data_IF_088120987296
#
_entry.id   IF_088120987296
#
_cell.length_a   1.000
_cell.length_b   1.000
_cell.length_c   1.000
_cell.angle_alpha   90.00
_cell.angle_beta   90.00
_cell.angle_gamma   90.00
#
_symmetry.space_group_name_H-M   'P 1'
#
loop_
_entity.id
_entity.type
_entity.pdbx_description
1 polymer ?
#
# COMPACT_ATOMS: atom_id res chain seq x y z
N UNK A 1 10.92 2.92 28.44
CA UNK A 1 10.98 2.09 27.53
C UNK A 1 10.09 2.16 26.62
N UNK A 2 9.99 2.23 25.54
CA UNK A 2 8.98 2.37 24.04
C UNK A 2 8.46 1.22 24.09
N UNK A 3 7.03 0.92 24.63
CA UNK A 3 6.44 -0.77 24.15
C UNK A 3 6.46 -0.61 22.70
N UNK A 4 6.88 -1.81 22.53
CA UNK A 4 6.98 -2.75 21.58
C UNK A 4 5.30 -3.13 20.96
N UNK A 5 4.95 -2.61 19.96
CA UNK A 5 3.74 -2.78 19.79
C UNK A 5 3.65 -4.11 18.21
N UNK A 6 2.59 -4.67 17.70
CA UNK A 6 2.51 -5.73 16.57
C UNK A 6 2.43 -4.75 15.45
N UNK A 7 2.83 -5.27 14.45
CA UNK A 7 2.72 -4.08 13.09
C UNK A 7 1.55 -4.45 12.79
N UNK A 8 1.28 -3.14 11.98
CA UNK A 8 -0.48 -3.23 11.85
C UNK A 8 -0.84 -3.95 10.51
N UNK A 9 -0.47 -4.55 9.85
CA UNK A 9 -0.51 -5.27 8.98
C UNK A 9 -0.80 -7.14 9.43
N UNK A 10 -0.38 -7.19 10.16
CA UNK A 10 -0.41 -7.95 11.00
C UNK A 10 -1.94 -8.17 12.00
N UNK A 11 -1.89 -6.97 12.76
CA UNK A 11 -3.11 -6.44 13.63
C UNK A 11 -4.22 -6.40 13.23
N UNK A 12 -4.34 -6.22 11.44
CA UNK A 12 -5.20 -5.94 11.05
C UNK A 12 -6.20 -7.36 10.50
N UNK A 13 -4.98 -8.35 10.21
CA UNK A 13 -5.65 -9.72 9.85
C UNK A 13 -6.55 -10.17 11.08
N UNK A 14 -5.71 -10.32 12.00
CA UNK A 14 -6.09 -10.67 13.36
C UNK A 14 -7.05 -10.15 14.47
N UNK A 15 -6.02 -9.06 14.94
CA UNK A 15 -7.12 -8.54 16.16
C UNK A 15 -7.84 -7.30 15.71
N UNK A 16 -7.90 -6.65 14.92
CA UNK A 16 -8.48 -5.73 14.92
C UNK A 16 -9.88 -5.75 13.73
N UNK A 17 -10.09 -7.42 13.84
CA UNK A 17 -11.55 -7.87 13.23
C UNK A 17 -12.41 -8.26 14.11
N UNK A 18 -12.10 -7.98 15.58
CA UNK A 18 -12.87 -8.19 16.75
C UNK A 18 -13.37 -7.18 17.02
N UNK A 19 -14.60 -6.52 17.60
CA UNK A 19 -15.38 -5.07 17.82
C UNK A 19 -14.79 -4.76 18.84
N UNK A 20 -14.21 -5.46 19.51
CA UNK A 20 -13.65 -4.60 20.47
C UNK A 20 -12.19 -4.05 20.92
N UNK A 21 -11.75 -4.08 19.71
CA UNK A 21 -10.50 -2.95 18.86
C UNK A 21 -11.11 -2.46 17.88
N UNK A 22 -12.54 -2.36 17.14
CA UNK A 22 -12.96 -1.42 16.08
C UNK A 22 -12.44 -0.32 16.40
N UNK A 23 -12.27 0.34 17.72
CA UNK A 23 -11.74 1.75 18.64
C UNK A 23 -10.84 2.26 17.34
N UNK A 24 -9.80 0.60 17.33
CA UNK A 24 -8.32 1.39 17.02
C UNK A 24 -8.52 2.52 15.61
N UNK A 25 -9.78 1.22 14.40
CA UNK A 25 -10.05 1.07 12.82
C UNK A 25 -10.78 2.64 13.22
N UNK A 26 -11.46 2.37 13.66
CA UNK A 26 -12.53 3.90 13.96
C UNK A 26 -11.59 5.40 14.20
N UNK A 27 -10.56 5.28 15.14
CA UNK A 27 -9.84 6.40 15.42
C UNK A 27 -9.05 6.92 14.11
N UNK A 28 -8.53 6.04 13.14
CA UNK A 28 -7.75 5.77 12.19
C UNK A 28 -8.44 6.79 10.93
N UNK A 29 -9.18 5.50 10.70
CA UNK A 29 -10.50 6.18 9.80
C UNK A 29 -11.16 7.75 10.12
N UNK A 30 -11.17 8.23 11.04
CA UNK A 30 -12.10 9.09 11.72
C UNK A 30 -10.64 9.95 11.47
N UNK A 31 -9.59 10.55 11.97
CA UNK A 31 -8.21 11.10 11.20
C UNK A 31 -8.31 11.29 9.98
N UNK A 32 -8.17 10.37 8.98
CA UNK A 32 -7.77 10.24 7.47
C UNK A 32 -8.78 10.91 6.82
N UNK A 33 -10.30 10.29 7.15
CA UNK A 33 -11.76 10.91 6.42
C UNK A 33 -12.14 12.70 6.89
N UNK A 34 -11.37 12.74 8.00
CA UNK A 34 -11.80 14.33 8.85
C UNK A 34 -13.23 14.14 9.12
N UNK A 35 -13.78 13.01 9.44
CA UNK A 35 -15.39 13.03 10.43
C UNK A 35 -15.03 11.47 11.36
N UNK A 36 -16.14 11.96 11.55
CA UNK A 36 -16.40 10.55 12.96
C UNK A 36 -16.64 9.47 12.30
N UNK A 37 -15.92 8.55 12.02
CA UNK A 37 -16.06 7.26 11.77
C UNK A 37 -16.93 6.14 12.86
N UNK A 38 -17.92 4.90 12.39
CA UNK A 38 -18.16 4.44 13.26
C UNK A 38 -18.35 3.30 12.38
N UNK A 39 -17.81 2.06 12.53
CA UNK A 39 -17.95 0.13 11.82
C UNK A 39 -18.81 -0.37 12.14
N UNK A 40 -19.84 -0.14 11.54
CA UNK A 40 -21.13 -1.41 11.71
C UNK A 40 -20.89 -2.90 11.90
N UNK A 41 -20.46 -3.26 11.27
CA UNK A 41 -19.98 -4.69 10.89
C UNK A 41 -18.74 -4.56 9.99
N UNK A 42 -17.58 -5.80 10.12
CA UNK A 42 -17.10 -6.56 9.22
C UNK A 42 -17.77 -7.34 8.11
N UNK A 43 -17.43 -6.68 7.04
CA UNK A 43 -18.41 -7.52 6.08
C UNK A 43 -16.90 -9.18 5.58
N UNK A 44 -16.95 -10.11 5.57
CA UNK A 44 -16.15 -11.05 5.38
C UNK A 44 -15.07 -11.00 4.06
N UNK A 45 -13.82 -10.68 4.10
CA UNK A 45 -13.65 -10.77 3.01
C UNK A 45 -13.35 -12.39 2.05
N UNK A 46 -14.09 -13.10 2.43
CA UNK A 46 -14.49 -15.02 1.97
C UNK A 46 -15.24 -14.52 0.58
N UNK A 47 -13.74 -13.91 -0.90
CA UNK A 47 -14.42 -14.42 -1.79
C UNK A 47 -15.07 -15.95 -1.85
N UNK A 48 -16.54 -15.85 -2.00
CA UNK A 48 -17.15 -17.33 -1.79
C UNK A 48 -15.70 -18.40 -3.02
N UNK A 49 -15.04 -19.45 -2.08
CA UNK A 49 -14.21 -20.44 -2.63
C UNK A 49 -15.17 -21.11 -3.64
N UNK A 50 -15.07 -20.78 -4.38
CA UNK A 50 -15.95 -21.55 -5.70
C UNK A 50 -14.76 -22.49 -6.62
N UNK A 51 -14.05 -21.91 -6.85
CA UNK A 51 -12.41 -22.26 -7.59
C UNK A 51 -11.03 -22.03 -6.67
N UNK A 52 -10.32 -23.40 -6.39
CA UNK A 52 -9.41 -22.62 -6.02
C UNK A 52 -8.16 -21.85 -6.61
N UNK A 53 -8.24 -21.64 -7.80
CA UNK A 53 -7.75 -20.27 -8.70
C UNK A 53 -8.06 -19.02 -7.84
N UNK A 54 -8.92 -18.55 -7.22
CA UNK A 54 -9.34 -17.26 -6.55
C UNK A 54 -8.28 -16.84 -5.08
N UNK A 55 -7.02 -17.07 -5.35
CA UNK A 55 -6.14 -16.99 -4.31
C UNK A 55 -5.59 -15.42 -4.00
N UNK A 56 -6.21 -14.28 -5.04
CA UNK A 56 -5.02 -12.85 -5.35
C UNK A 56 -6.45 -11.93 -4.86
N UNK A 57 -7.44 -11.99 -4.11
CA UNK A 57 -8.06 -10.67 -4.10
C UNK A 57 -8.79 -10.60 -2.47
N UNK A 58 -7.91 -11.54 -1.56
CA UNK A 58 -8.32 -11.04 -0.12
C UNK A 58 -7.81 -9.78 0.13
N UNK A 59 -8.86 -8.70 -0.05
CA UNK A 59 -8.60 -7.57 0.63
C UNK A 59 -8.36 -7.56 2.57
N UNK A 60 -7.45 -6.64 2.97
CA UNK A 60 -6.86 -7.05 4.56
C UNK A 60 -8.30 -6.90 5.50
N UNK A 61 -8.74 -5.99 5.03
CA UNK A 61 -10.13 -5.51 5.42
C UNK A 61 -11.25 -5.06 4.93
N UNK A 62 -12.78 -5.72 4.94
CA UNK A 62 -13.73 -5.15 4.11
C UNK A 62 -14.75 -4.67 5.27
N UNK A 63 -14.70 -3.75 5.79
CA UNK A 63 -15.81 -3.15 6.97
C UNK A 63 -16.86 -1.68 6.26
N UNK A 64 -18.33 -1.94 7.06
CA UNK A 64 -19.07 -1.03 6.54
C UNK A 64 -19.48 0.04 7.26
N UNK A 65 -19.03 1.01 7.55
CA UNK A 65 -19.70 1.93 8.32
C UNK A 65 -20.90 2.49 8.66
N UNK A 66 -21.05 3.07 9.69
CA UNK A 66 -22.66 3.66 9.87
C UNK A 66 -23.21 4.65 8.87
N UNK A 67 -22.91 5.12 7.98
CA UNK A 67 -23.21 5.85 6.64
C UNK A 67 -23.84 4.44 5.58
N UNK A 68 -23.60 3.34 6.05
CA UNK A 68 -23.69 2.54 4.73
C UNK A 68 -22.69 2.13 3.74
N UNK A 69 -21.65 2.66 3.72
CA UNK A 69 -20.45 2.95 2.96
C UNK A 69 -19.18 1.69 3.35
N UNK A 70 -18.58 1.21 1.87
CA UNK A 70 -18.07 -0.05 2.72
C UNK A 70 -16.48 0.85 2.33
N UNK A 71 -15.54 0.59 3.22
CA UNK A 71 -14.21 0.68 3.14
C UNK A 71 -13.55 -0.52 3.12
N UNK A 72 -12.79 -0.19 2.11
CA UNK A 72 -11.22 -1.29 2.17
C UNK A 72 -9.75 -0.79 3.00
N UNK A 73 -9.32 -1.38 3.63
CA UNK A 73 -8.31 -1.07 4.10
C UNK A 73 -7.13 -2.41 3.59
N UNK A 74 -6.13 -2.10 2.60
CA UNK A 74 -5.02 -3.05 2.25
C UNK A 74 -3.63 -2.36 2.44
N UNK A 75 -2.78 -3.51 3.33
CA UNK A 75 -1.61 -3.16 3.65
C UNK A 75 -0.43 -3.96 2.91
N UNK A 76 0.17 -3.19 1.99
CA UNK A 76 0.74 -4.33 1.20
C UNK A 76 2.52 -3.61 1.12
N UNK A 77 3.18 -4.80 1.50
CA UNK A 77 5.04 -4.87 2.02
C UNK A 77 6.13 -4.74 0.59
N UNK A 78 5.17 -5.53 -0.11
CA UNK A 78 5.86 -5.93 -1.70
C UNK A 78 5.28 -5.07 -2.81
N UNK A 79 6.55 -4.24 -3.69
CA UNK A 79 6.06 -3.76 -4.46
C UNK A 79 5.22 -4.67 -5.79
N UNK A 80 4.46 -4.20 -6.31
CA UNK A 80 3.93 -4.49 -7.77
C UNK A 80 3.87 -3.68 -8.49
N UNK A 81 3.84 -3.63 -9.85
CA UNK A 81 3.99 -2.71 -10.89
C UNK A 81 2.28 -2.21 -11.58
N UNK A 82 1.72 -3.63 -11.29
CA UNK A 82 0.03 -3.44 -11.62
C UNK A 82 -0.72 -2.79 -10.38
N UNK A 83 -0.33 -2.58 -9.47
CA UNK A 83 -0.71 -2.29 -8.40
C UNK A 83 -1.99 -1.41 -8.04
N UNK A 84 -1.95 -0.31 -9.09
CA UNK A 84 -3.19 0.42 -9.40
C UNK A 84 -3.94 -0.17 -10.04
N UNK A 85 -3.99 -1.23 -10.64
CA UNK A 85 -5.01 -1.89 -11.26
C UNK A 85 -5.68 -2.93 -10.19
N UNK A 86 -4.99 -3.64 -9.48
CA UNK A 86 -5.83 -4.50 -8.37
C UNK A 86 -6.03 -3.29 -7.35
N UNK A 87 -6.23 -2.13 -6.90
CA UNK A 87 -6.92 -1.20 -6.02
C UNK A 87 -7.99 -1.06 -7.10
N UNK A 88 -7.96 -1.00 -8.57
CA UNK A 88 -9.02 -0.98 -9.20
C UNK A 88 -10.09 -1.85 -8.71
N UNK A 89 -9.65 -3.18 -9.27
CA UNK A 89 -10.57 -4.45 -9.45
C UNK A 89 -10.82 -4.79 -7.88
N UNK A 90 -10.21 -4.40 -6.93
CA UNK A 90 -10.65 -4.70 -5.67
C UNK A 90 -12.08 -3.82 -5.74
N UNK A 91 -12.09 -2.49 -5.64
CA UNK A 91 -13.06 -1.20 -5.51
C UNK A 91 -14.24 -1.60 -6.48
N UNK A 92 -14.05 -2.45 -7.66
CA UNK A 92 -14.69 -2.70 -8.55
C UNK A 92 -15.71 -3.95 -7.92
N UNK A 93 -14.97 -4.91 -7.60
CA UNK A 93 -15.47 -6.19 -7.08
C UNK A 93 -15.97 -5.89 -6.21
N UNK A 94 -15.90 -5.46 -4.75
CA UNK A 94 -16.78 -4.32 -3.69
C UNK A 94 -18.03 -4.00 -4.46
N UNK A 95 -18.09 -2.76 -5.41
CA UNK A 95 -18.85 -2.70 -5.23
C UNK A 95 -20.13 -3.25 -5.90
N UNK A 96 -19.61 -4.57 -7.22
CA UNK A 96 -20.86 -5.45 -7.43
C UNK A 96 -21.30 -6.42 -6.53
N UNK A 97 -20.42 -7.16 -5.66
CA UNK A 97 -20.99 -7.64 -4.41
C UNK A 97 -21.59 -7.59 -3.69
N UNK A 98 -21.49 -6.34 -3.10
CA UNK A 98 -22.64 -5.74 -2.22
C UNK A 98 -23.85 -4.99 -2.61
N UNK A 99 -23.91 -5.26 -4.12
CA UNK A 99 -25.56 -5.07 -4.73
C UNK A 99 -26.14 -6.19 -5.03
N UNK A 100 -27.41 -6.54 -4.31
CA UNK A 100 -28.51 -7.41 -4.32
C UNK A 100 -28.86 -7.69 -5.89
N UNK A 101 -29.10 -8.79 -5.94
CA UNK A 101 -29.56 -8.71 -7.80
C UNK A 101 -31.23 -8.23 -7.76
N UNK A 102 -31.35 -7.54 -8.61
CA UNK A 102 -33.16 -7.01 -9.47
C UNK A 102 -33.14 -5.64 -8.45
N UNK A 103 -31.66 -5.11 -7.73
CA UNK A 103 -31.90 -3.88 -6.34
C UNK A 103 -31.92 -2.85 -7.53
N UNK A 104 -32.34 -1.50 -7.11
CA UNK A 104 -32.11 -0.36 -8.04
C UNK A 104 -30.52 0.36 -8.18
N UNK A 105 -30.09 0.61 -8.91
CA UNK A 105 -28.63 1.16 -8.69
C UNK A 105 -28.13 2.25 -8.02
N UNK A 106 -29.65 2.58 -7.13
CA UNK A 106 -29.51 3.98 -6.20
C UNK A 106 -28.80 3.08 -5.04
N UNK A 107 -28.97 1.64 -4.86
CA UNK A 107 -28.34 1.05 -3.96
C UNK A 107 -27.02 0.56 -3.98
N UNK A 108 -26.28 1.11 -4.98
CA UNK A 108 -24.83 0.90 -5.11
C UNK A 108 -24.18 1.74 -3.94
N UNK A 109 -23.52 0.88 -3.15
CA UNK A 109 -22.66 1.81 -1.85
C UNK A 109 -21.46 2.15 -2.12
N UNK A 110 -20.93 3.25 -2.09
CA UNK A 110 -19.96 3.89 -2.31
C UNK A 110 -18.76 3.37 -1.42
N UNK A 111 -17.79 3.08 -2.58
CA UNK A 111 -16.30 2.23 -1.77
C UNK A 111 -15.32 3.44 -1.27
N UNK A 112 -14.82 3.51 -0.21
CA UNK A 112 -13.67 4.04 0.12
C UNK A 112 -12.58 2.89 0.38
N UNK A 113 -11.43 3.20 -0.85
CA UNK A 113 -10.27 2.44 -0.69
C UNK A 113 -9.12 3.20 -0.12
N UNK A 114 -8.35 2.49 0.44
CA UNK A 114 -7.43 3.05 1.83
C UNK A 114 -5.94 1.78 1.37
N UNK A 115 -5.24 2.34 0.59
CA UNK A 115 -3.88 1.43 0.34
C UNK A 115 -2.70 2.05 1.46
N UNK A 116 -2.10 1.40 2.12
CA UNK A 116 -1.03 1.57 2.85
C UNK A 116 0.35 0.75 2.68
N UNK A 117 0.61 1.19 2.03
CA UNK A 117 2.14 0.65 1.03
C UNK A 117 3.60 1.37 1.40
N UNK A 118 4.30 0.21 1.75
CA UNK A 118 5.39 -0.05 3.00
C UNK A 118 6.90 0.26 1.73
N UNK A 119 6.66 0.66 0.17
CA UNK A 119 7.38 0.94 -0.69
C UNK A 119 6.64 2.01 -1.74
N UNK A 120 7.63 2.49 -2.32
CA UNK A 120 7.37 3.92 -3.51
C UNK A 120 6.39 3.31 -4.64
N UNK A 121 5.53 3.52 -4.05
CA UNK A 121 4.51 3.57 -5.68
C UNK A 121 3.75 4.97 -6.13
N UNK A 122 4.08 4.66 -7.38
CA UNK A 122 4.20 5.89 -8.70
C UNK A 122 5.30 7.07 -8.27
N UNK A 123 5.23 7.83 -9.14
CA UNK A 123 6.29 8.97 -8.44
C UNK A 123 5.22 10.11 -8.15
N UNK A 124 5.93 10.93 -7.39
CA UNK A 124 5.39 11.94 -6.43
C UNK A 124 5.78 11.97 -5.44
N UNK A 125 6.06 13.73 -5.00
CA UNK A 125 6.27 13.82 -3.77
C UNK A 125 5.54 13.61 -1.79
N UNK A 126 4.69 13.55 -2.51
CA UNK A 126 3.99 13.27 -0.82
C UNK A 126 3.68 11.93 -1.08
N UNK A 127 3.36 11.74 0.49
CA UNK A 127 3.43 10.24 1.10
C UNK A 127 1.97 9.99 1.33
N UNK A 128 0.84 10.86 0.85
CA UNK A 128 -0.50 10.66 1.11
C UNK A 128 -1.15 11.14 -0.10
N UNK A 129 -1.59 10.58 -0.74
CA UNK A 129 -3.10 11.02 -2.25
C UNK A 129 -4.46 10.83 -1.63
N UNK A 130 -5.10 11.38 -2.51
CA UNK A 130 -6.29 11.35 -2.21
C UNK A 130 -7.20 12.01 -3.54
N UNK A 131 -7.70 10.69 -3.86
CA UNK A 131 -7.97 10.45 -5.36
C UNK A 131 -9.91 9.99 -5.42
N UNK A 132 -9.93 11.61 -6.01
CA UNK A 132 -11.81 11.39 -6.44
C UNK A 132 -12.56 11.81 -8.00
N UNK A 133 -13.40 11.28 -7.94
CA UNK A 133 -14.07 10.95 -8.97
C UNK A 133 -14.90 12.87 -9.13
N UNK A 134 -13.76 13.45 -10.31
CA UNK A 134 -14.43 14.54 -10.97
C UNK A 134 -15.05 14.61 -12.50
N UNK A 135 -16.49 15.56 -12.52
CA UNK A 135 -16.49 15.24 -14.16
C UNK A 135 -16.64 17.06 -14.70
N UNK A 136 -15.57 17.21 -15.27
CA UNK A 136 -15.43 18.90 -15.63
C UNK A 136 -15.99 18.86 -17.26
N UNK A 137 -17.00 19.98 -17.32
CA UNK A 137 -17.45 20.40 -18.72
C UNK A 137 -16.12 21.00 -19.78
N UNK A 138 -16.27 19.93 -20.91
CA UNK A 138 -15.04 20.37 -22.05
C UNK A 138 -15.16 21.38 -22.36
N UNK A 139 -16.33 22.21 -22.46
CA UNK A 139 -16.68 23.34 -23.07
C UNK A 139 -17.01 24.56 -22.49
N UNK A 140 -17.20 24.44 -21.42
CA UNK A 140 -17.53 25.61 -19.78
C UNK A 140 -16.34 25.65 -19.12
N UNK A 141 -15.75 24.33 -18.67
CA UNK A 141 -15.12 24.07 -17.60
C UNK A 141 -15.98 24.33 -16.07
N UNK A 142 -17.07 23.85 -16.42
CA UNK A 142 -18.06 24.07 -15.07
C UNK A 142 -17.61 22.72 -14.82
N UNK A 143 -18.29 22.19 -13.22
CA UNK A 143 -18.09 20.94 -12.56
C UNK A 143 -20.00 20.41 -12.79
N UNK A 144 -19.99 19.04 -13.46
CA UNK A 144 -21.33 18.44 -13.21
C UNK A 144 -21.91 18.40 -11.72
N UNK A 145 -22.96 18.92 -11.77
CA UNK A 145 -23.04 18.83 -9.97
C UNK A 145 -24.85 17.69 -10.00
N UNK A 146 -24.99 17.18 -8.54
CA UNK A 146 -26.43 16.99 -8.83
C UNK A 146 -27.24 17.71 -8.64
N UNK A 147 -28.63 17.45 -9.12
CA UNK A 147 -29.77 18.33 -9.22
C UNK A 147 -30.35 18.25 -7.88
N UNK A 148 -31.33 19.06 -7.67
CA UNK A 148 -31.69 19.49 -5.77
C UNK A 148 -32.56 18.08 -5.37
N UNK A 149 -33.28 17.39 -6.97
CA UNK A 149 -34.47 16.74 -6.55
C UNK A 149 -33.33 15.24 -6.18
N UNK A 150 -32.04 15.04 -7.36
CA UNK A 150 -31.55 13.73 -6.51
C UNK A 150 -30.10 14.05 -5.41
N UNK A 151 -30.10 14.49 -4.87
CA UNK A 151 -29.62 15.08 -3.54
C UNK A 151 -30.47 14.57 -2.87
N UNK A 152 -32.07 15.43 -2.63
CA UNK A 152 -32.66 14.87 -1.76
C UNK A 152 -33.46 13.06 -2.09
N UNK A 153 -33.47 12.81 -3.11
CA UNK A 153 -33.70 11.26 -3.53
C UNK A 153 -32.72 10.31 -2.93
N UNK A 154 -31.46 10.47 -3.18
CA UNK A 154 -30.41 9.81 -2.71
C UNK A 154 -29.21 10.31 -1.66
N UNK A 155 -29.61 11.33 -1.06
CA UNK A 155 -29.22 12.11 0.74
C UNK A 155 -27.32 11.90 0.19
N UNK A 156 -27.50 12.59 -1.15
CA UNK A 156 -25.49 12.95 -1.70
C UNK A 156 -25.66 14.25 -2.30
N UNK A 157 -24.45 15.04 -1.73
CA UNK A 157 -24.52 16.03 -2.09
C UNK A 157 -23.76 16.56 -3.21
N UNK A 158 -22.40 15.91 -3.79
CA UNK A 158 -21.91 15.64 -4.92
C UNK A 158 -22.02 14.43 -5.74
N UNK A 159 -21.47 14.28 -6.88
CA UNK A 159 -20.84 13.19 -7.52
C UNK A 159 -20.32 12.42 -7.14
N UNK A 160 -19.58 12.75 -6.76
CA UNK A 160 -18.24 12.44 -6.14
C UNK A 160 -18.20 11.37 -4.61
N UNK A 161 -19.82 11.79 -3.80
CA UNK A 161 -20.36 10.38 -3.15
C UNK A 161 -20.91 9.66 -3.20
N UNK A 162 -20.93 9.51 -4.72
CA UNK A 162 -21.90 8.27 -5.62
C UNK A 162 -20.56 7.25 -5.97
N UNK A 163 -19.63 8.09 -6.37
CA UNK A 163 -18.39 7.39 -6.97
C UNK A 163 -17.14 6.80 -6.10
N UNK A 164 -16.21 5.35 -6.03
CA UNK A 164 -15.44 5.36 -5.27
C UNK A 164 -14.43 6.31 -5.03
N UNK A 165 -13.47 6.64 -3.98
CA UNK A 165 -12.86 7.43 -3.40
C UNK A 165 -11.80 6.81 -2.61
N UNK A 166 -10.70 6.88 -2.85
CA UNK A 166 -9.10 6.29 -3.06
C UNK A 166 -8.41 7.12 -2.29
N UNK A 167 -7.61 6.31 -1.13
CA UNK A 167 -6.81 7.02 -0.07
C UNK A 167 -4.94 6.01 -0.16
N UNK A 168 -4.18 7.08 -0.74
CA UNK A 168 -2.81 5.81 -1.27
C UNK A 168 -1.90 6.56 0.06
N UNK A 169 -1.44 5.51 1.21
CA UNK A 169 -0.76 5.87 2.19
C UNK A 169 0.68 5.34 1.88
N UNK A 170 1.86 6.19 1.60
CA UNK A 170 2.90 6.20 1.59
C UNK A 170 3.80 5.63 2.52
N UNK A 171 3.75 4.27 3.67
CA UNK A 171 3.84 4.83 4.68
C UNK A 171 5.44 4.74 4.64
N UNK A 172 6.03 3.90 3.81
CA UNK A 172 7.52 3.70 3.64
C UNK A 172 8.49 4.62 3.57
N UNK A 173 8.26 5.72 2.69
CA UNK A 173 8.87 6.97 2.45
C UNK A 173 8.46 8.07 3.12
N UNK A 174 7.62 8.04 4.21
CA UNK A 174 7.08 8.76 5.35
C UNK A 174 8.42 8.84 6.30
N UNK A 175 9.05 10.54 6.37
CA UNK A 175 10.12 10.97 7.12
C UNK A 175 9.35 11.15 8.47
N UNK A 176 10.02 9.98 9.38
CA UNK A 176 9.61 9.83 10.91
C UNK A 176 10.05 11.07 11.78
N UNK A 177 11.14 11.89 11.31
CA UNK A 177 11.12 12.95 12.05
C UNK A 177 10.30 14.32 11.88
N UNK A 178 9.59 14.31 11.16
CA UNK A 178 8.97 15.34 10.70
C UNK A 178 6.60 14.96 10.37
N UNK A 179 7.24 14.59 11.79
CA UNK A 179 5.64 14.43 12.11
C UNK A 179 4.53 15.78 12.58
N UNK A 180 3.77 16.20 11.85
CA UNK A 180 3.26 17.76 11.80
C UNK A 180 1.51 17.64 12.42
N UNK A 181 1.24 16.39 12.21
CA UNK A 181 -0.62 16.34 12.54
C UNK A 181 -0.84 14.89 12.87
N UNK A 182 -2.27 15.14 13.11
CA UNK A 182 -2.57 13.62 13.75
C UNK A 182 -2.27 12.36 12.90
N UNK A 183 -2.45 12.58 10.86
CA UNK A 183 -2.62 11.64 10.20
C UNK A 183 -1.16 11.27 9.94
N UNK A 184 -0.47 12.30 10.67
CA UNK A 184 1.06 11.52 10.64
C UNK A 184 1.63 10.74 11.77
N UNK A 185 1.35 11.28 12.84
CA UNK A 185 1.25 10.45 14.25
C UNK A 185 0.32 8.85 13.87
N UNK A 186 -0.19 8.10 13.07
CA UNK A 186 -0.89 7.50 12.34
C UNK A 186 0.50 6.70 11.29
N UNK A 187 1.00 7.24 10.56
CA UNK A 187 1.94 7.15 9.36
C UNK A 187 3.42 6.86 10.09
N UNK A 188 3.48 7.34 11.33
CA UNK A 188 4.64 7.08 12.13
C UNK A 188 4.40 5.48 12.41
N UNK A 189 3.18 5.57 13.06
CA UNK A 189 3.10 3.90 13.94
C UNK A 189 2.78 3.06 12.78
N UNK A 190 2.12 3.17 11.60
CA UNK A 190 2.50 1.99 10.76
C UNK A 190 3.66 2.18 10.38
N UNK A 191 4.66 2.86 10.15
CA UNK A 191 6.27 2.71 9.56
C UNK A 191 6.98 1.96 10.56
N UNK A 192 6.93 2.56 12.10
CA UNK A 192 7.65 2.59 12.92
C UNK A 192 7.38 1.10 14.07
N UNK A 193 5.75 1.37 14.31
CA UNK A 193 5.07 -0.12 15.09
C UNK A 193 5.31 0.53 16.44
N UNK A 194 5.51 1.95 16.30
CA UNK A 194 5.62 2.45 17.95
C UNK A 194 4.45 4.08 18.13
N UNK A 195 4.62 4.27 19.07
CA UNK A 195 3.18 5.34 19.53
C UNK A 195 4.24 6.06 20.44
N UNK A 196 4.68 7.82 20.02
CA UNK A 196 5.19 8.50 21.00
C UNK A 196 4.42 8.46 22.16
N UNK A 197 4.63 9.40 23.40
CA UNK A 197 3.93 10.16 24.46
C UNK A 197 3.03 11.27 24.21
N UNK A 198 3.54 11.77 23.46
CA UNK A 198 3.05 13.10 23.19
C UNK A 198 2.11 12.86 21.77
N UNK A 199 1.64 11.45 21.09
CA UNK A 199 0.61 11.44 20.53
C UNK A 199 -0.48 11.42 20.93
N UNK A 200 -1.57 12.21 20.26
CA UNK A 200 -2.53 12.31 20.83
C UNK A 200 -3.92 12.10 19.57
N UNK A 201 -3.73 11.40 18.59
CA UNK A 201 -4.69 11.28 17.23
C UNK A 201 -5.85 9.76 17.96
N UNK A 202 -6.83 10.24 17.61
CA UNK A 202 -7.85 9.56 18.36
C UNK A 202 -7.34 7.52 17.94
N UNK A 203 -7.61 6.84 18.57
CA UNK A 203 -7.58 5.75 18.39
C UNK A 203 -5.96 5.07 18.96
N UNK A 204 -4.81 5.94 18.84
CA UNK A 204 -3.80 5.27 19.06
C UNK A 204 -3.42 5.44 20.22
N UNK A 205 -3.86 5.79 21.61
CA UNK A 205 -3.51 5.31 23.02
C UNK A 205 -4.37 4.04 22.92
N UNK A 206 -5.80 4.08 22.17
CA UNK A 206 -5.98 2.37 22.34
C UNK A 206 -5.31 1.22 21.44
N UNK A 207 -4.53 1.42 20.23
CA UNK A 207 -3.43 1.01 19.94
C UNK A 207 -2.32 0.62 20.61
N UNK A 208 -1.92 1.07 21.51
CA UNK A 208 -0.96 1.57 22.26
C UNK A 208 -0.97 0.35 23.57
N UNK A 209 -2.77 0.52 23.92
CA UNK A 209 -2.56 -0.63 24.99
C UNK A 209 -2.97 -1.59 24.33
N UNK A 210 -4.03 -2.12 22.93
CA UNK A 210 -4.57 -3.31 22.72
C UNK A 210 -3.48 -4.01 21.75
N UNK A 211 -2.54 -3.32 20.96
CA UNK A 211 -1.39 -4.15 20.12
C UNK A 211 -0.14 -4.32 20.59
N UNK A 212 -0.25 -4.17 22.37
CA UNK A 212 1.03 -4.74 22.96
C UNK A 212 1.18 -5.81 22.94
N UNK A 213 2.85 -6.31 22.34
CA UNK A 213 3.16 -7.84 22.24
C UNK A 213 3.17 -8.34 23.57
N UNK A 214 3.51 -7.80 24.93
CA UNK A 214 3.46 -8.44 26.05
C UNK A 214 2.36 -8.79 26.36
N UNK A 215 1.12 -8.51 25.66
CA UNK A 215 -0.34 -9.09 26.21
C UNK A 215 -0.75 -10.14 25.06
N UNK A 216 -0.41 -10.34 24.36
CA UNK A 216 -0.11 -11.41 23.02
C UNK A 216 -0.53 -12.42 23.80
N UNK A 217 -1.55 -13.42 23.77
CA UNK A 217 -1.35 -15.34 24.13
C UNK A 217 -0.37 -15.71 23.74
N UNK A 218 0.15 -17.01 24.33
CA UNK A 218 0.91 -17.57 23.89
C UNK A 218 0.95 -18.28 21.85
N UNK A 219 -0.04 -18.34 22.21
CA UNK A 219 -0.72 -18.88 20.19
C UNK A 219 -0.62 -17.60 19.37
N UNK A 220 -1.11 -16.05 20.02
CA UNK A 220 -1.13 -15.12 19.28
C UNK A 220 0.63 -14.77 19.09
N UNK A 221 1.29 -15.02 19.94
CA UNK A 221 2.84 -14.47 19.67
C UNK A 221 3.60 -14.81 19.03
N UNK A 222 3.42 -16.93 19.24
CA UNK A 222 3.78 -17.35 18.26
C UNK A 222 3.05 -17.25 16.62
N UNK A 223 2.12 -17.01 16.10
CA UNK A 223 1.60 -16.50 15.05
C UNK A 223 2.30 -15.36 14.87
N UNK A 224 2.52 -14.20 15.32
CA UNK A 224 3.26 -13.34 15.07
C UNK A 224 4.72 -13.37 14.72
N UNK A 225 5.30 -14.08 15.62
CA UNK A 225 6.76 -14.70 14.77
C UNK A 225 7.01 -15.37 13.74
N UNK A 226 5.90 -16.29 13.70
CA UNK A 226 5.93 -16.80 12.42
C UNK A 226 5.88 -16.04 10.80
N UNK A 227 5.01 -14.99 11.43
CA UNK A 227 4.36 -13.41 10.43
C UNK A 227 5.75 -13.05 10.30
N UNK A 228 6.46 -12.42 11.34
CA UNK A 228 7.22 -11.26 11.30
C UNK A 228 8.49 -12.31 10.20
N UNK A 229 8.84 -13.70 10.93
CA UNK A 229 9.83 -14.74 10.32
C UNK A 229 9.63 -14.76 8.51
N UNK A 230 8.61 -15.23 8.07
CA UNK A 230 8.00 -14.58 7.04
C UNK A 230 8.37 -13.33 6.05
N UNK A 231 8.22 -12.67 6.96
CA UNK A 231 8.77 -10.92 6.59
C UNK A 231 10.49 -10.70 5.96
N UNK A 232 11.00 -11.22 7.44
CA UNK A 232 12.20 -11.37 6.77
C UNK A 232 12.79 -12.58 5.66
N UNK A 233 12.79 -14.04 5.34
CA UNK A 233 12.61 -14.33 4.57
C UNK A 233 11.77 -13.18 3.62
N UNK A 234 11.08 -13.39 2.86
CA UNK A 234 10.71 -12.31 1.67
C UNK A 234 11.27 -11.39 1.56
N UNK A 235 11.98 -10.21 2.51
CA UNK A 235 13.35 -9.03 2.53
C UNK A 235 14.76 -10.13 1.79
N UNK A 236 14.74 -11.03 2.43
CA UNK A 236 16.21 -11.86 2.08
C UNK A 236 16.16 -12.40 0.39
N UNK A 237 14.88 -13.11 -0.05
CA UNK A 237 14.35 -13.46 -1.36
C UNK A 237 14.86 -12.09 -2.67
N UNK A 238 14.15 -11.00 -2.04
CA UNK A 238 13.75 -9.74 -2.89
C UNK A 238 15.63 -9.23 -2.94
N UNK A 239 16.26 -9.40 -1.49
CA UNK A 239 17.52 -8.97 -2.00
C UNK A 239 18.42 -9.89 -3.16
N UNK A 240 18.45 -11.03 -2.75
CA UNK A 240 19.23 -12.09 -3.35
C UNK A 240 18.45 -11.95 -5.31
N UNK A 241 17.55 -12.40 -5.38
CA UNK A 241 17.19 -11.81 -6.68
C UNK A 241 17.68 -10.47 -7.37
N UNK A 242 17.59 -8.94 -6.72
CA UNK A 242 19.05 -7.62 -6.83
C UNK A 242 19.78 -8.39 -6.75
N UNK A 243 20.64 -9.31 -6.15
CA UNK A 243 22.18 -9.07 -6.45
C UNK A 243 22.46 -10.07 -7.77
N UNK A 244 21.51 -10.59 -8.25
CA UNK A 244 21.77 -11.52 -9.34
C UNK A 244 21.18 -10.75 -10.53
N UNK A 245 20.29 -9.93 -10.43
CA UNK A 245 20.14 -8.58 -11.52
C UNK A 245 20.95 -7.94 -11.49
N UNK A 246 21.64 -7.84 -10.67
CA UNK A 246 22.77 -6.90 -10.95
C UNK A 246 24.00 -7.42 -11.34
N UNK A 247 24.27 -8.55 -11.08
CA UNK A 247 25.52 -9.49 -11.54
C UNK A 247 25.41 -9.60 -13.08
N UNK A 248 23.82 -9.92 -13.32
CA UNK A 248 24.05 -10.01 -15.07
C UNK A 248 23.91 -9.17 -15.60
N UNK A 249 23.83 -7.67 -14.57
CA UNK A 249 24.15 -6.25 -15.53
C UNK A 249 25.52 -6.26 -15.62
N UNK A 250 26.19 -6.25 -14.77
CA UNK A 250 27.41 -6.66 -14.39
C UNK A 250 28.33 -7.33 -15.48
N UNK A 251 27.62 -8.49 -16.20
CA UNK A 251 28.30 -9.50 -17.19
C UNK A 251 27.96 -9.14 -18.62
N UNK A 252 26.76 -8.33 -19.03
CA UNK A 252 26.30 -7.76 -20.03
C UNK A 252 27.16 -6.92 -20.15
N UNK A 253 27.54 -5.66 -19.62
CA UNK A 253 28.32 -4.78 -19.14
C UNK A 253 29.92 -4.93 -19.59
N UNK A 254 30.26 -6.10 -19.35
CA UNK A 254 31.83 -6.71 -19.74
C UNK A 254 31.46 -7.46 -21.14
N UNK A 255 30.62 -8.24 -21.15
CA UNK A 255 31.18 -8.41 -22.78
C UNK A 255 30.59 -7.57 -23.73
N UNK A 256 29.92 -6.01 -23.31
CA UNK A 256 29.63 -5.04 -24.41
C UNK A 256 31.11 -4.58 -24.23
N UNK A 257 31.74 -4.32 -23.34
CA UNK A 257 33.32 -3.78 -23.15
C UNK A 257 34.58 -4.54 -23.86
N UNK A 258 34.03 -6.27 -23.78
CA UNK A 258 35.16 -7.00 -24.95
C UNK A 258 34.90 -6.66 -26.29
N UNK A 259 33.82 -6.52 -26.32
CA UNK A 259 33.14 -6.64 -27.66
C UNK A 259 33.40 -5.46 -28.61
N UNK A 260 33.20 -4.54 -27.56
CA UNK A 260 33.94 -2.64 -28.73
C UNK A 260 35.25 -2.83 -28.19
N UNK A 261 36.30 -3.74 -27.34
CA UNK A 261 37.31 -3.41 -27.37
C UNK A 261 37.72 -4.17 -28.09
N UNK A 262 37.32 -5.75 -28.73
CA UNK A 262 38.05 -6.53 -29.77
C UNK A 262 37.75 -5.51 -31.24
N UNK A 263 36.80 -4.39 -31.24
CA UNK A 263 36.34 -4.05 -32.61
C UNK A 263 37.61 -2.63 -32.42
N UNK A 264 38.31 -2.68 -31.82
CA UNK A 264 39.28 -1.36 -31.70
C UNK A 264 38.73 -0.17 -31.23
N UNK A 265 37.57 -0.15 -30.21
CA UNK A 265 37.15 1.57 -29.84
C UNK A 265 37.78 1.98 -29.07
N UNK A 266 38.25 3.04 -28.81
CA UNK A 266 38.92 3.57 -27.86
C UNK A 266 38.53 3.31 -26.27
N UNK A 267 39.62 3.06 -25.07
CA UNK A 267 38.78 3.35 -24.13
C UNK A 267 37.42 4.28 -23.25
N UNK A 268 38.01 5.38 -23.97
CA UNK A 268 37.11 6.77 -22.97
C UNK A 268 35.63 6.89 -24.02
N UNK A 269 35.96 6.36 -24.85
CA UNK A 269 34.46 5.98 -26.12
C UNK A 269 33.28 4.87 -25.56
N UNK A 270 34.73 4.24 -24.76
CA UNK A 270 34.07 2.40 -24.40
C UNK A 270 32.99 3.23 -23.02
N UNK A 271 33.94 3.98 -22.50
CA UNK A 271 33.25 4.38 -20.98
C UNK A 271 31.98 5.00 -21.23
N UNK A 272 31.92 6.12 -22.26
CA UNK A 272 30.50 6.80 -22.47
C UNK A 272 29.50 5.83 -22.84
N UNK A 273 29.64 4.71 -23.26
CA UNK A 273 28.63 4.01 -23.75
C UNK A 273 28.36 2.50 -22.65
N UNK A 274 29.14 2.40 -21.70
CA UNK A 274 28.58 1.54 -20.66
C UNK A 274 28.99 2.21 -19.42
N UNK A 275 29.13 3.39 -19.30
CA UNK A 275 28.79 4.56 -18.02
C UNK A 275 30.27 3.49 -16.99
N UNK A 276 30.92 3.08 -17.87
CA UNK A 276 31.75 2.46 -16.85
C UNK A 276 33.04 3.14 -16.52
N UNK A 277 33.75 3.78 -15.35
CA UNK A 277 35.42 4.05 -15.33
C UNK A 277 36.32 3.45 -16.12
N UNK A 278 37.48 4.12 -16.82
CA UNK A 278 38.39 3.53 -17.16
C UNK A 278 38.70 2.60 -17.13
N UNK A 279 39.04 2.52 -15.54
CA UNK A 279 39.96 1.29 -14.51
C UNK A 279 39.22 0.07 -14.50
N UNK A 280 37.49 -0.17 -14.39
CA UNK A 280 37.09 -0.68 -14.64
C UNK A 280 36.63 -1.76 -16.18
N UNK A 281 37.01 -0.65 -16.87
CA UNK A 281 37.07 -1.49 -18.47
C UNK A 281 38.35 -1.95 -18.66
N UNK A 282 39.86 -1.54 -18.19
CA UNK A 282 41.12 -1.87 -17.89
C UNK A 282 40.62 -3.16 -17.31
N UNK A 283 40.20 -3.43 -15.96
CA UNK A 283 40.29 -4.56 -15.37
C UNK A 283 39.16 -5.29 -16.14
N UNK A 284 37.94 -5.31 -16.64
CA UNK A 284 37.57 -6.43 -17.45
C UNK A 284 38.27 -6.83 -18.81
N UNK A 285 38.83 -5.93 -19.33
CA UNK A 285 39.90 -6.52 -20.24
C UNK A 285 41.34 -7.45 -20.06
N UNK A 286 41.66 -7.09 -18.80
CA UNK A 286 42.66 -8.16 -18.10
C UNK A 286 42.40 -9.30 -18.11
N UNK A 287 40.91 -9.19 -17.00
CA UNK A 287 40.40 -10.69 -16.59
C UNK A 287 40.27 -11.40 -17.97
N UNK A 288 39.83 -11.12 -18.70
CA UNK A 288 39.49 -11.46 -20.56
C UNK A 288 40.75 -12.38 -20.56
N UNK A 289 41.50 -11.16 -21.19
CA UNK A 289 43.36 -11.59 -21.69
C UNK A 289 43.94 -13.15 -20.71
N UNK A 290 43.52 -12.70 -19.60
CA UNK A 290 44.09 -13.87 -18.69
C UNK A 290 43.20 -15.53 -18.57
N UNK A 291 42.14 -15.30 -19.06
CA UNK A 291 41.07 -16.24 -19.38
C UNK A 291 41.29 -17.11 -20.74
N UNK A 292 41.45 -16.44 -21.48
CA UNK A 292 42.19 -16.72 -22.99
C UNK A 292 43.52 -17.81 -23.02
N UNK A 293 44.27 -17.31 -21.63
CA UNK A 293 45.81 -17.97 -21.66
C UNK A 293 45.69 -18.93 -20.89
#
# INVERSE_FOLDING_TARGET
MAKKLVRFDWAMKRLLRDKANFVVLEGFLSVLLDETVKIKQILSSQSNKEEDDDKYNDVDILVENSKGELVIIEVQNTKEYDYFHRILFGTSKATVEYIKEGRPYSEVKKVISITIAYFDLGQGDDYVYHGTNTFRGIHKGDILALSDRQKELYNKQKVSDIYPEYWIIKAGIFDEDKVNDKLDEWIYFFKTGEVKEDFTAPGLPEAKEKLDKLKLTPEERKEYEAFVERLRKLASYQQTEMADVQDLIKQEKADIVIELWLDDTPIPKIAKYTKLTEEEIMQIIENHKNKSR
#
